data_IF_194213394152
#
_entry.id   IF_194213394152
#
_cell.length_a   1.000
_cell.length_b   1.000
_cell.length_c   1.000
_cell.angle_alpha   90.00
_cell.angle_beta   90.00
_cell.angle_gamma   90.00
#
_symmetry.space_group_name_H-M   'P 1'
#
loop_
_entity.id
_entity.type
_entity.pdbx_description
1 polymer ?
#
# COMPACT_ATOMS: atom_id res chain seq x y z
N UNK A 1 1.72 -20.96 8.17
CA UNK A 1 0.78 -21.16 7.22
C UNK A 1 1.13 -19.96 6.54
N UNK A 2 1.03 -19.79 4.64
CA UNK A 2 1.64 -19.04 3.82
C UNK A 2 0.46 -17.84 3.88
N UNK A 3 0.49 -16.56 4.06
CA UNK A 3 -0.26 -15.46 4.12
C UNK A 3 -0.74 -15.02 2.83
N UNK A 4 -1.97 -14.76 2.73
CA UNK A 4 -2.42 -14.50 1.16
C UNK A 4 -2.72 -12.93 1.31
N UNK A 5 -2.74 -12.71 0.01
CA UNK A 5 -2.90 -11.28 -0.50
C UNK A 5 -4.52 -11.61 -0.58
N UNK A 6 -4.53 -9.89 -0.23
CA UNK A 6 -6.53 -9.85 -0.51
C UNK A 6 -7.20 -10.44 0.86
N UNK A 7 -6.71 -11.45 1.29
CA UNK A 7 -7.30 -11.94 2.69
C UNK A 7 -6.39 -11.63 4.03
N UNK A 8 -5.45 -12.02 3.95
CA UNK A 8 -4.88 -11.45 5.67
C UNK A 8 -3.76 -10.44 5.15
N UNK A 9 -3.61 -9.72 4.40
CA UNK A 9 -3.09 -8.55 3.80
C UNK A 9 -3.19 -7.81 2.32
N UNK A 10 -3.18 -6.37 2.55
CA UNK A 10 -3.76 -5.49 1.12
C UNK A 10 -2.47 -4.73 0.47
N UNK A 11 -1.68 -4.64 -0.64
CA UNK A 11 -0.75 -3.83 -0.89
C UNK A 11 -1.32 -2.75 -1.76
N UNK A 12 -1.37 -1.58 -1.78
CA UNK A 12 -1.18 -0.13 -1.90
C UNK A 12 0.01 0.31 -1.89
N UNK A 13 -0.15 0.55 -3.53
CA UNK A 13 0.80 1.37 -4.39
C UNK A 13 0.27 3.18 -4.83
N UNK A 14 1.19 3.79 -3.99
CA UNK A 14 0.46 5.17 -3.91
C UNK A 14 1.36 6.40 -5.17
N UNK A 15 1.90 5.48 -6.09
CA UNK A 15 2.50 6.41 -6.92
C UNK A 15 1.53 6.21 -8.10
N UNK A 16 1.93 7.57 -9.31
CA UNK A 16 1.14 8.16 -10.11
C UNK A 16 2.16 8.19 -11.33
N UNK A 17 1.84 9.06 -11.83
CA UNK A 17 3.12 9.65 -12.99
C UNK A 17 4.31 8.70 -12.92
N UNK A 18 5.12 8.33 -11.80
CA UNK A 18 6.17 7.94 -11.22
C UNK A 18 6.03 6.11 -11.14
N UNK A 19 4.71 5.71 -11.24
CA UNK A 19 4.83 4.34 -11.48
C UNK A 19 5.26 3.45 -12.86
N UNK A 20 6.72 3.73 -13.16
CA UNK A 20 7.31 3.20 -13.32
C UNK A 20 8.24 1.68 -13.21
N UNK A 21 8.46 1.25 -14.06
CA UNK A 21 9.89 -0.17 -14.08
C UNK A 21 9.31 -1.06 -13.37
N UNK A 22 8.83 -1.17 -12.31
CA UNK A 22 7.94 -2.52 -11.61
C UNK A 22 6.87 -1.87 -10.55
N UNK A 23 6.18 -2.74 -10.31
CA UNK A 23 5.49 -2.79 -8.67
C UNK A 23 5.17 -4.35 -7.84
N UNK A 24 4.79 -4.13 -7.04
CA UNK A 24 4.96 -5.66 -6.09
C UNK A 24 3.69 -6.13 -6.54
N UNK A 25 3.63 -7.37 -6.56
CA UNK A 25 3.10 -8.49 -7.10
C UNK A 25 1.70 -8.11 -6.82
N UNK A 26 0.24 -8.72 -6.75
CA UNK A 26 -0.81 -8.20 -5.69
C UNK A 26 -0.94 -7.04 -5.47
N UNK A 27 -0.16 -6.01 -5.36
CA UNK A 27 -0.57 -4.42 -5.55
C UNK A 27 -1.62 -4.03 -5.77
N UNK A 28 -2.19 -2.72 -5.33
CA UNK A 28 -3.55 -2.63 -6.62
C UNK A 28 -3.06 -0.74 -6.22
N UNK A 29 -2.96 -0.02 -7.33
CA UNK A 29 -2.52 1.27 -7.17
C UNK A 29 -3.92 2.44 -7.06
N UNK A 30 -3.54 2.92 -6.02
CA UNK A 30 -4.26 3.69 -5.68
C UNK A 30 -3.58 5.25 -5.32
N UNK A 31 -3.98 6.39 -6.35
CA UNK A 31 -2.53 7.31 -6.16
C UNK A 31 -2.63 8.56 -5.03
N UNK A 32 -1.52 8.97 -4.34
CA UNK A 32 -1.65 9.41 -3.19
C UNK A 32 -2.45 10.93 -3.18
N UNK A 33 -3.06 11.06 -4.70
CA UNK A 33 -3.25 12.84 -5.08
C UNK A 33 -4.83 12.54 -4.64
N UNK A 34 -5.33 11.63 -4.97
CA UNK A 34 -7.09 10.74 -4.63
C UNK A 34 -7.14 10.08 -3.47
N UNK A 35 -6.16 9.93 -2.66
CA UNK A 35 -6.54 8.61 -1.53
C UNK A 35 -7.28 9.31 -0.99
N UNK A 36 -6.76 10.10 -0.13
CA UNK A 36 -7.91 10.97 0.82
C UNK A 36 -9.19 10.93 0.68
N UNK A 37 -9.74 11.88 -0.53
CA UNK A 37 -10.79 12.13 -0.99
C UNK A 37 -12.30 10.90 -1.42
N UNK A 38 -10.73 9.87 -1.64
CA UNK A 38 -11.56 8.35 -1.97
C UNK A 38 -11.78 7.54 -1.09
N UNK A 39 -11.08 8.07 0.52
CA UNK A 39 -10.97 7.34 1.25
C UNK A 39 -12.28 6.95 2.31
N UNK A 40 -13.08 7.48 2.58
CA UNK A 40 -14.85 7.25 2.91
C UNK A 40 -15.13 6.32 2.37
N UNK A 41 -14.94 6.25 0.60
CA UNK A 41 -15.82 5.33 0.26
C UNK A 41 -15.25 3.98 0.04
N UNK A 42 -13.65 4.25 0.34
CA UNK A 42 -12.76 2.97 0.00
C UNK A 42 -12.69 2.40 1.54
N UNK A 43 -12.89 2.88 2.57
CA UNK A 43 -12.99 2.33 4.02
C UNK A 43 -13.58 0.83 4.10
N UNK A 44 -14.99 0.76 3.91
CA UNK A 44 -15.74 -0.33 3.85
C UNK A 44 -15.04 -1.18 3.26
N UNK A 45 -14.33 -1.36 2.01
CA UNK A 45 -14.04 -2.22 1.32
C UNK A 45 -12.40 -2.86 1.88
N UNK A 46 -11.48 -2.00 2.15
CA UNK A 46 -10.06 -1.86 2.58
C UNK A 46 -9.96 -2.44 4.28
N UNK A 47 -11.40 -2.33 4.90
CA UNK A 47 -10.89 -2.22 6.12
C UNK A 47 -11.80 -3.99 6.47
N UNK A 48 -11.67 -4.28 5.59
CA UNK A 48 -12.27 -6.03 5.50
C UNK A 48 -10.72 -6.88 5.82
N UNK A 49 -10.06 -6.56 5.33
CA UNK A 49 -8.66 -6.80 4.75
C UNK A 49 -7.67 -6.22 6.63
N UNK A 50 -7.25 -7.56 7.10
CA UNK A 50 -6.51 -7.37 8.37
C UNK A 50 -5.46 -6.12 8.37
N UNK A 51 -4.31 -6.31 7.15
CA UNK A 51 -3.38 -5.20 7.62
C UNK A 51 -3.35 -5.00 5.67
N UNK A 52 -3.53 -3.67 5.63
CA UNK A 52 -3.08 -2.87 4.82
C UNK A 52 -2.04 -2.29 4.06
N UNK A 53 -0.83 -2.43 3.42
CA UNK A 53 0.52 -2.05 3.51
C UNK A 53 0.56 -0.68 2.46
N UNK A 54 1.24 0.70 2.66
CA UNK A 54 0.61 1.25 1.48
C UNK A 54 2.57 1.70 1.20
N UNK A 55 2.70 1.66 -0.18
CA UNK A 55 3.69 2.43 -0.63
C UNK A 55 3.61 3.26 -1.63
N UNK A 56 5.27 4.03 -1.97
CA UNK A 56 5.40 5.00 -3.26
C UNK A 56 6.75 4.57 -3.47
N UNK A 57 7.33 5.32 -4.21
CA UNK A 57 8.73 5.14 -4.90
C UNK A 57 9.83 5.02 -3.96
N UNK A 58 9.88 5.78 -2.66
CA UNK A 58 10.66 5.51 -1.50
C UNK A 58 10.00 5.76 -0.51
N UNK A 59 10.00 5.09 1.03
CA UNK A 59 9.33 4.83 1.73
C UNK A 59 9.76 5.40 2.90
N UNK A 60 10.16 6.45 3.44
CA UNK A 60 10.15 7.30 4.96
C UNK A 60 9.25 7.22 5.88
N UNK A 61 9.66 8.32 6.65
CA UNK A 61 8.67 8.73 7.96
C UNK A 61 7.94 9.96 7.52
N UNK A 62 8.29 10.83 6.24
CA UNK A 62 7.70 12.08 5.67
C UNK A 62 7.13 11.56 4.09
N UNK A 63 6.85 10.38 3.65
CA UNK A 63 6.70 9.70 2.64
C UNK A 63 5.25 9.96 2.65
N UNK A 64 4.79 9.97 0.90
CA UNK A 64 3.34 9.52 0.48
C UNK A 64 3.03 8.59 1.72
N UNK A 65 4.08 6.95 1.53
CA UNK A 65 3.45 5.99 2.29
C UNK A 65 2.95 6.08 3.24
N UNK A 66 4.19 7.02 4.46
CA UNK A 66 3.48 6.76 5.67
C UNK A 66 2.20 8.21 5.63
N UNK A 67 2.33 9.24 5.23
CA UNK A 67 0.75 9.75 4.67
C UNK A 67 -0.64 9.25 4.51
N UNK A 68 -0.60 8.36 3.26
CA UNK A 68 -1.54 7.40 3.27
C UNK A 68 -1.57 6.19 4.14
N UNK A 69 -1.23 5.55 5.03
CA UNK A 69 -1.00 4.87 6.17
C UNK A 69 -1.94 5.58 7.29
N UNK A 70 -1.32 6.71 7.47
CA UNK A 70 -1.70 7.64 8.55
C UNK A 70 -3.25 8.03 8.56
N UNK A 71 -3.41 8.53 7.38
CA UNK A 71 -4.80 8.88 6.82
C UNK A 71 -5.67 7.71 6.97
N UNK A 72 -5.05 6.52 6.22
CA UNK A 72 -5.98 5.32 6.96
C UNK A 72 -6.32 4.63 7.90
N UNK A 73 -4.94 4.56 8.70
CA UNK A 73 -5.34 4.43 10.17
C UNK A 73 -6.37 6.26 11.10
N UNK A 74 -6.30 6.57 10.87
CA UNK A 74 -7.31 8.24 10.99
C UNK A 74 -8.48 7.04 10.97
N UNK A 75 -8.77 7.49 9.67
CA UNK A 75 -10.01 6.81 9.42
C UNK A 75 -10.69 5.89 10.19
N UNK A 76 -9.82 4.22 10.55
CA UNK A 76 -10.10 3.17 11.12
C UNK A 76 -10.71 3.77 12.42
N UNK A 77 -9.84 4.32 12.80
CA UNK A 77 -10.13 5.01 14.39
C UNK A 77 -11.26 6.02 14.61
N UNK A 78 -11.56 6.83 13.56
CA UNK A 78 -12.96 7.33 13.63
C UNK A 78 -14.35 7.25 13.01
N UNK A 79 -13.63 5.30 12.70
CA UNK A 79 -14.99 4.92 12.20
C UNK A 79 -14.81 3.75 13.62
N UNK A 80 -14.19 3.60 14.59
CA UNK A 80 -14.03 2.64 15.50
C UNK A 80 -13.55 1.37 14.73
N UNK A 81 -12.70 1.25 14.17
CA UNK A 81 -12.51 0.09 13.27
C UNK A 81 -11.38 -0.31 14.32
N UNK A 82 -10.71 -1.66 15.03
CA UNK A 82 -9.91 -2.42 15.34
C UNK A 82 -9.08 -3.23 14.85
N UNK A 83 -9.91 -4.16 13.55
CA UNK A 83 -9.76 -5.42 12.89
C UNK A 83 -8.31 -4.76 11.66
N UNK A 84 -8.39 -4.16 11.22
CA UNK A 84 -7.79 -3.51 9.80
C UNK A 84 -6.73 -2.74 11.05
N UNK A 85 -5.55 -2.76 10.29
CA UNK A 85 -4.48 -1.71 10.56
C UNK A 85 -3.76 -1.32 9.35
N UNK A 86 -3.31 0.42 9.12
CA UNK A 86 -2.61 0.75 8.00
C UNK A 86 -1.09 0.43 8.20
N UNK A 87 -0.08 0.33 7.55
CA UNK A 87 1.31 0.37 7.82
C UNK A 87 2.39 0.31 6.42
N UNK A 88 3.27 0.79 6.33
CA UNK A 88 3.60 1.11 5.07
C UNK A 88 4.96 0.06 4.67
N UNK A 89 5.62 -0.15 3.48
CA UNK A 89 6.51 -0.93 3.10
C UNK A 89 7.65 -0.06 2.96
N UNK A 90 8.62 -0.25 4.07
CA UNK A 90 9.61 0.93 4.44
C UNK A 90 10.90 0.59 3.22
N UNK A 91 11.44 1.71 2.84
CA UNK A 91 12.22 1.82 1.51
C UNK A 91 11.42 1.86 0.11
N UNK A 92 10.09 1.69 0.06
CA UNK A 92 9.23 2.02 -1.08
C UNK A 92 9.45 0.81 -1.91
N UNK A 93 9.00 0.85 -3.14
CA UNK A 93 9.71 0.29 -4.59
C UNK A 93 11.08 0.22 -5.02
N UNK A 94 11.83 1.44 -4.64
CA UNK A 94 13.41 1.39 -4.91
C UNK A 94 13.86 0.31 -4.06
N UNK A 95 13.35 0.26 -2.53
CA UNK A 95 13.75 -0.51 -1.42
C UNK A 95 13.68 -2.03 -1.86
N UNK A 96 12.57 -2.42 -2.54
CA UNK A 96 11.55 -3.42 -2.95
C UNK A 96 12.74 -4.13 -4.44
N UNK A 97 12.53 -3.28 -5.22
CA UNK A 97 13.37 -4.05 -6.46
C UNK A 97 14.74 -4.06 -5.95
N UNK A 98 15.49 -3.04 -5.43
CA UNK A 98 16.62 -3.23 -4.61
C UNK A 98 16.81 -4.93 -4.17
N UNK A 99 15.90 -5.50 -3.48
CA UNK A 99 15.82 -6.79 -2.87
C UNK A 99 15.44 -8.07 -3.46
N UNK A 100 14.25 -7.68 -4.12
CA UNK A 100 13.28 -8.64 -5.23
C UNK A 100 13.21 -8.30 -6.07
N UNK A 101 13.71 -7.30 -6.89
CA UNK A 101 13.57 -6.98 -8.49
C UNK A 101 13.37 -8.30 -9.37
N UNK A 102 14.19 -9.10 -9.81
CA UNK A 102 14.20 -10.08 -10.17
C UNK A 102 13.66 -11.54 -10.14
N UNK A 103 13.19 -11.35 -8.45
CA UNK A 103 12.07 -12.25 -8.45
C UNK A 103 10.67 -11.59 -9.09
N UNK A 104 9.87 -12.60 -10.29
CA UNK A 104 8.84 -12.19 -10.96
C UNK A 104 7.90 -12.65 -10.21
N UNK A 105 7.92 -13.48 -9.10
CA UNK A 105 7.26 -14.43 -8.12
C UNK A 105 6.26 -13.25 -7.42
N UNK A 106 7.34 -11.79 -7.01
CA UNK A 106 7.57 -10.91 -6.06
C UNK A 106 7.18 -9.67 -6.60
N UNK A 107 7.32 -9.54 -8.05
CA UNK A 107 7.67 -8.17 -8.84
C UNK A 107 7.28 -8.89 -10.42
N UNK A 108 6.64 -7.43 -10.65
CA UNK A 108 5.79 -7.09 -11.63
C UNK A 108 6.45 -5.80 -12.45
N UNK A 109 7.23 -6.61 -13.74
CA UNK A 109 8.06 -5.77 -14.40
C UNK A 109 7.05 -4.68 -14.96
N UNK A 110 7.19 -3.40 -15.46
CA UNK A 110 6.52 -2.57 -15.92
C UNK A 110 6.78 -2.03 -17.44
N UNK A 111 6.04 -2.30 -18.16
CA UNK A 111 6.75 -1.71 -19.66
C UNK A 111 6.94 -0.35 -20.04
#
# INVERSE_FOLDING_TARGET
MTKQAGVDFLIVDLRRIDWENACVRTSINLPAQSLYQSLPALLPVLSKVPLVIFYCQSCSTISRGARGASQYQDALDAAGITTSHGRILTGGIKGWIADYGEDETLTVKLK
#
